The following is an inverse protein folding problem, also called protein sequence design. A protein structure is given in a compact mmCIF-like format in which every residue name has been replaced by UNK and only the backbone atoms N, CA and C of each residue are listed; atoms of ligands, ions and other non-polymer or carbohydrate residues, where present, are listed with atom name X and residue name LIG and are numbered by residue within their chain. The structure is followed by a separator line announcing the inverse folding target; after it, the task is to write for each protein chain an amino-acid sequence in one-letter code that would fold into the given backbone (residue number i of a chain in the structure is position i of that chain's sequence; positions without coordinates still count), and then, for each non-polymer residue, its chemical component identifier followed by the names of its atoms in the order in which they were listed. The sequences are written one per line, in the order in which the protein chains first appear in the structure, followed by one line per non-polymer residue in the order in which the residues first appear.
data_IF_930490006841
#
_entry.id   IF_930490006841
#
_cell.length_a   1.000
_cell.length_b   1.000
_cell.length_c   1.000
_cell.angle_alpha   90.00
_cell.angle_beta   90.00
_cell.angle_gamma   90.00
#
_symmetry.space_group_name_H-M   'P 1'
#
loop_
_entity.id
_entity.type
_entity.pdbx_description
1 polymer ?
#
# COMPACT_ATOMS: atom_id res chain seq x y z
N UNK A 1 -36.83 -20.98 51.73
CA UNK A 1 -35.43 -20.21 51.10
C UNK A 1 -35.77 -19.54 50.15
N UNK A 2 -35.45 -18.40 49.53
CA UNK A 2 -35.50 -17.49 48.53
C UNK A 2 -34.68 -18.23 47.78
N UNK A 3 -35.19 -18.75 46.28
CA UNK A 3 -33.53 -18.63 45.53
C UNK A 3 -33.37 -17.42 44.74
N UNK A 4 -32.57 -16.78 45.08
CA UNK A 4 -32.18 -15.28 44.15
C UNK A 4 -31.57 -15.93 43.19
N UNK A 5 -31.91 -16.13 41.54
CA UNK A 5 -31.24 -16.12 40.32
C UNK A 5 -30.36 -14.88 40.14
N UNK A 6 -29.28 -14.94 40.01
CA UNK A 6 -28.24 -13.80 39.49
C UNK A 6 -28.06 -13.93 38.08
N UNK A 7 -28.79 -12.94 37.33
CA UNK A 7 -28.61 -12.70 35.78
C UNK A 7 -27.03 -12.18 35.71
N UNK A 8 -26.12 -13.71 35.42
CA UNK A 8 -24.64 -13.33 34.71
C UNK A 8 -24.85 -12.23 33.26
N UNK A 9 -24.73 -11.46 33.44
CA UNK A 9 -24.29 -10.40 31.91
C UNK A 9 -23.33 -10.98 31.29
N UNK A 10 -23.41 -11.53 30.47
CA UNK A 10 -22.75 -12.15 29.56
C UNK A 10 -21.92 -10.68 28.49
N UNK A 11 -21.08 -10.43 28.92
CA UNK A 11 -20.73 -8.95 27.81
C UNK A 11 -19.77 -9.75 26.64
N UNK A 12 -21.05 -9.56 25.69
CA UNK A 12 -20.96 -10.01 24.15
C UNK A 12 -19.86 -9.50 23.63
N UNK A 13 -18.25 -9.50 24.19
CA UNK A 13 -17.14 -9.27 23.59
C UNK A 13 -17.16 -9.35 22.21
N UNK A 14 -17.34 -8.41 21.34
CA UNK A 14 -17.17 -8.49 19.68
C UNK A 14 -15.60 -9.02 19.57
N UNK A 15 -15.46 -10.60 19.30
CA UNK A 15 -14.68 -10.78 18.93
C UNK A 15 -14.17 -10.59 17.47
N UNK A 16 -12.98 -9.73 17.60
CA UNK A 16 -12.17 -9.41 16.05
C UNK A 16 -12.26 -10.31 15.79
N UNK A 17 -13.59 -10.53 14.38
CA UNK A 17 -12.79 -11.46 13.31
C UNK A 17 -12.11 -11.49 12.82
N UNK A 18 -10.67 -11.52 13.03
CA UNK A 18 -9.54 -12.32 12.34
C UNK A 18 -9.95 -12.84 11.31
N UNK A 19 -10.00 -11.83 9.89
CA UNK A 19 -10.26 -12.58 8.92
C UNK A 19 -8.95 -12.86 8.42
N UNK A 20 -8.94 -14.09 8.50
CA UNK A 20 -7.10 -14.85 7.91
C UNK A 20 -8.02 -14.80 6.47
N UNK A 21 -7.12 -14.37 6.06
CA UNK A 21 -7.08 -14.69 4.15
C UNK A 21 -7.63 -16.11 3.91
N UNK A 22 -8.82 -16.45 3.25
CA UNK A 22 -9.07 -18.06 3.07
C UNK A 22 -8.19 -18.15 1.86
N UNK A 23 -6.86 -18.98 2.37
CA UNK A 23 -6.18 -19.17 1.34
C UNK A 23 -6.31 -19.83 -0.10
N UNK A 24 -6.02 -19.22 -1.17
CA UNK A 24 -6.78 -19.86 -2.66
C UNK A 24 -4.71 -20.18 -2.68
N UNK A 25 -4.79 -21.18 -2.80
CA UNK A 25 -3.31 -21.76 -3.24
C UNK A 25 -3.48 -21.23 -5.14
N UNK A 26 -2.20 -20.65 -5.29
CA UNK A 26 -1.72 -20.53 -6.60
C UNK A 26 -1.35 -21.90 -6.93
N UNK A 27 -1.72 -22.12 -8.58
CA UNK A 27 -0.49 -23.31 -9.04
C UNK A 27 -0.87 -25.23 -8.11
N UNK A 28 -2.50 -25.18 -8.41
CA UNK A 28 -3.36 -26.14 -8.87
C UNK A 28 -3.40 -26.88 -7.09
N UNK A 29 -2.46 -26.60 -6.19
CA UNK A 29 -2.49 -27.89 -4.66
C UNK A 29 -3.33 -26.88 -4.02
N UNK A 30 -4.51 -27.28 -3.78
CA UNK A 30 -5.30 -26.47 -2.78
C UNK A 30 -4.96 -27.53 -1.09
N UNK A 31 -4.12 -26.03 -0.72
CA UNK A 31 -4.02 -26.77 0.98
C UNK A 31 -5.66 -27.07 1.76
N UNK A 32 -5.41 -28.72 1.77
CA UNK A 32 -6.84 -28.79 2.84
C UNK A 32 -7.17 -28.08 4.14
N UNK A 33 -8.27 -27.21 3.89
CA UNK A 33 -9.00 -26.79 5.04
C UNK A 33 -10.27 -27.69 5.39
N UNK A 34 -10.96 -28.62 5.96
CA UNK A 34 -11.69 -29.60 5.74
C UNK A 34 -13.13 -28.60 5.89
N UNK A 35 -13.92 -28.47 4.92
CA UNK A 35 -15.25 -28.47 4.54
C UNK A 35 -15.87 -29.60 3.46
N UNK A 36 -16.42 -30.54 3.79
CA UNK A 36 -17.27 -31.67 2.46
C UNK A 36 -16.49 -31.58 1.12
N UNK A 37 -15.54 -32.19 0.83
CA UNK A 37 -14.76 -31.89 -0.76
C UNK A 37 -16.35 -32.07 -1.76
N UNK A 38 -16.95 -31.31 -2.27
CA UNK A 38 -17.24 -31.02 -3.55
C UNK A 38 -15.89 -31.86 -4.56
N UNK A 39 -16.15 -32.54 -5.27
CA UNK A 39 -15.01 -32.43 -6.27
C UNK A 39 -14.96 -31.25 -7.14
N UNK A 40 -13.85 -30.72 -6.94
CA UNK A 40 -13.68 -29.48 -7.50
C UNK A 40 -13.21 -30.04 -8.73
N UNK A 41 -14.09 -29.62 -10.07
CA UNK A 41 -14.43 -29.72 -11.09
C UNK A 41 -13.29 -28.70 -11.79
N UNK A 42 -12.51 -29.35 -13.04
CA UNK A 42 -11.84 -28.18 -13.74
C UNK A 42 -12.84 -28.10 -15.20
N UNK A 43 -13.31 -27.33 -15.62
CA UNK A 43 -13.99 -26.41 -16.96
C UNK A 43 -13.16 -26.14 -18.14
N UNK A 44 -13.20 -26.66 -19.18
CA UNK A 44 -12.50 -25.65 -19.81
C UNK A 44 -12.91 -25.11 -20.62
N UNK A 45 -12.42 -23.77 -21.09
CA UNK A 45 -14.04 -22.96 -21.66
C UNK A 45 -12.86 -22.04 -22.83
N UNK A 46 -13.58 -21.88 -24.18
CA UNK A 46 -13.36 -21.74 -25.49
C UNK A 46 -13.61 -20.35 -25.27
N UNK A 47 -14.84 -19.79 -25.25
CA UNK A 47 -15.52 -18.80 -25.92
C UNK A 47 -16.29 -18.35 -24.38
N UNK A 48 -16.54 -16.77 -24.44
CA UNK A 48 -17.31 -16.33 -23.33
C UNK A 48 -18.35 -16.36 -22.83
N UNK A 49 -18.96 -17.17 -23.53
CA UNK A 49 -20.57 -17.79 -23.01
C UNK A 49 -19.95 -19.08 -21.83
N UNK A 50 -19.14 -19.72 -22.80
CA UNK A 50 -18.94 -20.79 -21.38
C UNK A 50 -18.17 -20.20 -20.42
N UNK A 51 -17.35 -19.33 -20.15
CA UNK A 51 -16.83 -18.79 -19.41
C UNK A 51 -17.73 -18.35 -18.50
N UNK A 52 -18.60 -17.24 -19.05
CA UNK A 52 -19.90 -16.54 -18.40
C UNK A 52 -20.70 -17.76 -17.60
N UNK A 53 -20.88 -19.04 -18.69
CA UNK A 53 -21.88 -19.82 -17.58
C UNK A 53 -21.22 -20.35 -16.41
N UNK A 54 -19.81 -20.86 -16.47
CA UNK A 54 -19.21 -21.20 -15.56
C UNK A 54 -18.97 -20.46 -14.02
N UNK A 55 -18.52 -18.99 -14.38
CA UNK A 55 -18.39 -18.14 -13.56
C UNK A 55 -20.03 -17.83 -12.66
N UNK A 56 -21.16 -17.71 -13.70
CA UNK A 56 -22.65 -17.05 -12.79
C UNK A 56 -23.50 -18.89 -12.37
N UNK A 57 -22.76 -20.13 -13.06
CA UNK A 57 -23.46 -21.27 -12.10
C UNK A 57 -22.77 -22.16 -11.37
N UNK A 58 -21.53 -21.93 -11.26
CA UNK A 58 -20.49 -23.18 -10.80
C UNK A 58 -19.64 -22.35 -9.42
N UNK A 59 -20.16 -22.80 -7.90
CA UNK A 59 -19.85 -22.56 -6.92
C UNK A 59 -18.52 -22.87 -6.39
N UNK A 60 -18.03 -23.76 -7.26
CA UNK A 60 -16.11 -23.83 -6.23
C UNK A 60 -15.08 -24.82 -7.78
N UNK A 61 -15.59 -23.97 -8.91
CA UNK A 61 -14.71 -24.64 -9.88
C UNK A 61 -13.11 -24.12 -10.35
N UNK A 62 -12.37 -24.85 -10.91
CA UNK A 62 -11.18 -24.41 -11.55
C UNK A 62 -11.78 -24.32 -13.43
N UNK A 63 -11.34 -23.42 -13.46
CA UNK A 63 -11.84 -22.50 -14.77
C UNK A 63 -10.50 -22.52 -15.83
N UNK A 64 -10.11 -23.43 -16.66
CA UNK A 64 -9.46 -23.23 -17.31
C UNK A 64 -9.54 -23.01 -19.19
N UNK A 65 -8.97 -21.51 -18.97
CA UNK A 65 -9.32 -20.89 -20.77
C UNK A 65 -8.47 -21.58 -22.04
N UNK A 66 -8.58 -21.92 -22.91
CA UNK A 66 -7.83 -22.68 -23.42
C UNK A 66 -8.11 -21.66 -25.33
N UNK A 67 -8.48 -20.40 -25.21
CA UNK A 67 -8.44 -19.49 -26.29
C UNK A 67 -8.72 -17.96 -25.80
N UNK A 68 -8.70 -17.04 -26.39
CA UNK A 68 -8.55 -15.78 -25.75
C UNK A 68 -9.54 -15.32 -26.05
N UNK A 69 -10.24 -14.72 -25.17
CA UNK A 69 -11.94 -14.58 -25.10
C UNK A 69 -12.07 -13.05 -24.82
N UNK A 70 -12.78 -12.60 -25.62
CA UNK A 70 -13.47 -11.68 -25.35
C UNK A 70 -15.23 -10.84 -25.27
N UNK A 71 -15.38 -10.78 -24.08
CA UNK A 71 -16.75 -10.42 -23.75
C UNK A 71 -17.13 -9.45 -24.22
N UNK A 72 -18.61 -9.80 -24.16
CA UNK A 72 -19.83 -9.49 -24.75
C UNK A 72 -20.92 -8.88 -24.14
N UNK A 73 -20.66 -9.39 -22.83
CA UNK A 73 -21.83 -8.99 -21.63
C UNK A 73 -20.88 -9.13 -20.15
N UNK A 74 -21.75 -8.51 -19.22
CA UNK A 74 -21.47 -8.68 -18.39
C UNK A 74 -21.69 -10.12 -17.67
N UNK A 75 -20.53 -10.00 -16.45
CA UNK A 75 -20.39 -11.69 -15.71
C UNK A 75 -21.33 -11.00 -14.37
N UNK A 76 -22.17 -11.84 -13.75
CA UNK A 76 -23.10 -11.93 -12.50
C UNK A 76 -22.86 -12.72 -11.59
N UNK A 77 -22.05 -13.26 -10.77
CA UNK A 77 -21.70 -14.07 -10.07
C UNK A 77 -22.75 -13.70 -8.88
N UNK A 78 -23.54 -14.73 -8.72
CA UNK A 78 -25.20 -14.47 -7.61
C UNK A 78 -24.77 -14.64 -6.54
N UNK A 79 -24.05 -16.25 -6.28
CA UNK A 79 -24.13 -16.48 -4.93
C UNK A 79 -22.80 -16.63 -4.42
N UNK A 80 -22.46 -17.29 -3.71
CA UNK A 80 -20.62 -17.21 -2.70
C UNK A 80 -19.82 -18.32 -3.64
N UNK A 81 -19.52 -17.56 -4.54
CA UNK A 81 -18.38 -18.45 -5.50
C UNK A 81 -16.91 -18.24 -4.94
N UNK A 82 -16.03 -19.41 -5.38
CA UNK A 82 -14.56 -18.39 -4.85
C UNK A 82 -13.85 -19.38 -6.31
N UNK A 83 -14.28 -18.77 -7.88
CA UNK A 83 -13.65 -19.70 -9.05
C UNK A 83 -11.81 -19.07 -8.79
N UNK A 84 -11.00 -20.27 -9.12
CA UNK A 84 -9.67 -19.92 -9.61
C UNK A 84 -9.91 -19.97 -11.11
N UNK A 85 -9.29 -18.87 -12.03
CA UNK A 85 -9.27 -18.51 -13.42
C UNK A 85 -7.88 -19.04 -14.11
N UNK A 86 -7.81 -20.29 -14.77
CA UNK A 86 -6.10 -20.35 -15.42
C UNK A 86 -6.74 -19.70 -16.51
N UNK A 87 -5.65 -18.90 -16.99
CA UNK A 87 -5.92 -18.21 -18.41
C UNK A 87 -4.47 -18.82 -18.86
N UNK A 88 -3.69 -20.07 -18.65
CA UNK A 88 -2.88 -20.28 -19.27
C UNK A 88 -2.10 -19.49 -20.74
N UNK A 89 -1.76 -18.80 -20.14
CA UNK A 89 -1.54 -17.41 -20.86
C UNK A 89 -2.04 -16.59 -21.97
N UNK A 90 -3.53 -17.18 -21.83
CA UNK A 90 -4.34 -16.88 -23.34
C UNK A 90 -4.77 -14.89 -22.50
N UNK A 91 -5.14 -14.17 -23.70
CA UNK A 91 -6.15 -13.11 -23.27
C UNK A 91 -7.45 -13.25 -22.98
N UNK A 92 -7.85 -12.12 -21.72
CA UNK A 92 -8.96 -12.22 -21.22
C UNK A 92 -9.47 -10.63 -21.84
N UNK A 93 -9.79 -9.78 -23.10
CA UNK A 93 -10.40 -8.78 -23.36
C UNK A 93 -11.96 -8.62 -22.59
N UNK A 94 -12.31 -7.93 -21.25
CA UNK A 94 -13.38 -7.69 -21.15
C UNK A 94 -13.66 -6.33 -21.55
N UNK A 95 -13.04 -5.50 -22.10
CA UNK A 95 -13.49 -4.68 -22.82
C UNK A 95 -14.54 -3.53 -21.86
N UNK A 96 -15.54 -2.92 -22.16
CA UNK A 96 -16.30 -2.05 -21.41
C UNK A 96 -16.98 -3.04 -19.93
N UNK A 97 -17.10 -4.68 -20.01
CA UNK A 97 -17.90 -5.23 -19.09
C UNK A 97 -17.07 -5.89 -17.81
N UNK A 98 -17.86 -6.79 -17.05
CA UNK A 98 -16.81 -6.74 -15.65
C UNK A 98 -17.30 -7.67 -15.29
N UNK A 99 -16.88 -8.41 -14.35
CA UNK A 99 -17.12 -9.82 -13.60
C UNK A 99 -18.19 -9.20 -12.40
N UNK A 100 -18.86 -9.26 -12.36
CA UNK A 100 -19.69 -8.39 -10.96
C UNK A 100 -20.16 -9.35 -9.76
N UNK A 101 -19.88 -9.45 -8.62
CA UNK A 101 -19.38 -10.56 -7.51
C UNK A 101 -20.24 -9.99 -6.65
N UNK A 102 -21.88 -10.18 -6.18
CA UNK A 102 -22.85 -9.97 -5.43
C UNK A 102 -22.33 -10.65 -4.16
N UNK A 103 -22.01 -11.33 -3.83
CA UNK A 103 -21.46 -11.77 -2.28
C UNK A 103 -19.88 -11.86 -2.33
N UNK A 104 -19.82 -11.85 -0.96
CA UNK A 104 -18.39 -12.18 -0.37
C UNK A 104 -17.95 -13.38 -0.98
N UNK A 105 -17.03 -13.79 -1.16
CA UNK A 105 -15.85 -14.75 -2.00
C UNK A 105 -14.52 -13.95 -2.78
N UNK A 106 -13.75 -14.87 -2.57
CA UNK A 106 -12.24 -14.85 -4.02
C UNK A 106 -12.49 -14.79 -5.05
N UNK A 107 -12.23 -14.23 -6.07
CA UNK A 107 -11.85 -14.24 -7.32
C UNK A 107 -10.74 -14.45 -7.93
N UNK A 108 -9.90 -15.82 -8.13
CA UNK A 108 -8.68 -16.21 -8.68
C UNK A 108 -8.31 -16.04 -10.17
N UNK A 109 -7.25 -14.75 -10.62
CA UNK A 109 -6.81 -15.11 -11.82
C UNK A 109 -5.27 -15.06 -12.14
N UNK A 110 -5.18 -16.74 -12.76
CA UNK A 110 -3.70 -16.63 -12.70
C UNK A 110 -3.23 -16.55 -14.44
N UNK A 111 -1.97 -16.60 -14.90
CA UNK A 111 -1.69 -16.65 -15.83
C UNK A 111 -2.06 -16.02 -17.05
N UNK A 112 -3.24 -15.07 -16.60
CA UNK A 112 -3.81 -13.94 -17.90
C UNK A 112 -2.84 -12.67 -18.73
N UNK A 113 -3.40 -12.77 -19.69
CA UNK A 113 -2.94 -10.75 -20.27
C UNK A 113 -4.60 -10.35 -19.88
N UNK A 114 -4.85 -9.47 -19.56
CA UNK A 114 -6.30 -8.97 -19.05
C UNK A 114 -6.17 -7.17 -19.57
N UNK A 115 -7.36 -7.05 -20.67
CA UNK A 115 -7.62 -5.81 -21.08
C UNK A 115 -9.08 -5.56 -20.83
N UNK A 116 -8.92 -4.15 -20.04
CA UNK A 116 -10.85 -3.63 -19.45
C UNK A 116 -10.60 -2.15 -19.56
N UNK A 117 -11.41 -1.78 -20.37
CA UNK A 117 -11.81 -0.18 -20.87
C UNK A 117 -12.81 0.09 -19.90
N UNK A 118 -13.83 -0.48 -19.11
CA UNK A 118 -15.04 -0.37 -18.62
C UNK A 118 -14.64 0.52 -17.30
N UNK A 119 -15.53 1.15 -16.50
CA UNK A 119 -15.26 1.92 -15.97
C UNK A 119 -14.97 1.96 -14.46
N UNK A 120 -15.53 0.16 -13.92
CA UNK A 120 -14.90 -0.27 -12.56
C UNK A 120 -14.03 -1.30 -13.27
N UNK A 121 -13.29 -1.74 -13.96
CA UNK A 121 -12.06 -2.38 -14.63
C UNK A 121 -12.84 -3.92 -14.66
N UNK A 122 -11.85 -4.85 -14.67
CA UNK A 122 -12.39 -6.29 -14.58
C UNK A 122 -13.09 -6.61 -13.44
N UNK A 123 -13.50 -6.08 -12.13
CA UNK A 123 -13.57 -6.71 -11.11
C UNK A 123 -14.56 -5.81 -10.49
N UNK A 124 -15.43 -6.02 -9.94
CA UNK A 124 -16.93 -5.00 -9.40
C UNK A 124 -17.25 -6.00 -7.77
N UNK A 125 -17.19 -5.08 -6.90
CA UNK A 125 -17.76 -5.80 -5.97
C UNK A 125 -18.40 -4.28 -5.06
N UNK A 126 -19.63 -4.81 -3.94
CA UNK A 126 -19.71 -3.48 -3.59
C UNK A 126 -19.65 -4.50 -1.74
N UNK A 127 -19.66 -5.64 -1.63
CA UNK A 127 -19.29 -6.53 -0.41
C UNK A 127 -18.16 -6.52 -0.42
N UNK A 128 -17.61 -8.05 0.70
CA UNK A 128 -16.38 -7.94 1.05
C UNK A 128 -15.62 -8.97 0.41
N UNK A 129 -15.94 -9.03 -0.94
CA UNK A 129 -15.29 -9.74 -1.82
C UNK A 129 -14.11 -9.43 -2.30
N UNK A 130 -13.13 -10.61 -2.53
CA UNK A 130 -12.03 -9.83 -3.32
C UNK A 130 -11.92 -10.64 -4.53
N UNK A 131 -10.41 -10.15 -5.03
CA UNK A 131 -9.82 -9.95 -6.16
C UNK A 131 -8.48 -10.51 -6.04
N UNK A 132 -7.88 -11.63 -6.32
CA UNK A 132 -6.53 -12.23 -6.63
C UNK A 132 -5.89 -12.29 -7.99
N UNK A 133 -5.03 -11.76 -7.87
CA UNK A 133 -4.41 -12.11 -9.60
C UNK A 133 -2.60 -12.83 -9.39
N UNK A 134 -2.38 -13.85 -9.97
CA UNK A 134 -0.83 -14.29 -10.02
C UNK A 134 -0.11 -14.08 -11.37
N UNK A 135 0.69 -13.46 -12.07
CA UNK A 135 1.34 -13.63 -12.78
C UNK A 135 0.10 -13.04 -13.98
N UNK A 136 -0.14 -11.83 -13.48
CA UNK A 136 -0.97 -11.20 -15.06
C UNK A 136 -0.49 -10.22 -15.29
N UNK A 137 -0.53 -10.07 -16.81
CA UNK A 137 -0.38 -8.56 -17.41
C UNK A 137 -1.62 -7.99 -17.42
N UNK A 138 -2.18 -6.74 -16.71
CA UNK A 138 -3.13 -5.68 -17.59
C UNK A 138 -3.21 -4.41 -17.73
N UNK A 139 -3.77 -4.06 -18.69
CA UNK A 139 -4.00 -2.81 -19.38
C UNK A 139 -5.52 -2.73 -19.47
N UNK A 140 -5.15 -1.45 -18.75
CA UNK A 140 -7.10 -0.77 -18.77
C UNK A 140 -7.05 0.82 -18.26
N UNK A 141 -8.26 1.00 -17.80
CA UNK A 141 -8.67 1.96 -17.20
C UNK A 141 -8.35 2.01 -15.68
N UNK A 142 -9.10 0.81 -15.23
CA UNK A 142 -9.11 0.72 -13.70
C UNK A 142 -8.73 -0.96 -13.71
N UNK A 143 -8.34 -1.42 -12.49
CA UNK A 143 -7.99 -3.20 -12.71
C UNK A 143 -9.35 -3.35 -11.70
N UNK A 144 -9.43 -3.17 -10.42
CA UNK A 144 -11.03 -3.02 -9.88
C UNK A 144 -11.78 -1.54 -9.35
N UNK A 145 -12.66 -1.95 -8.88
CA UNK A 145 -14.20 -1.38 -7.82
C UNK A 145 -14.29 -2.30 -7.09
N UNK A 146 -13.59 -2.24 -5.95
CA UNK A 146 -14.11 -3.21 -4.53
C UNK A 146 -14.11 -2.31 -3.12
N UNK A 147 -14.81 -1.33 -3.35
CA UNK A 147 -14.57 -0.37 -2.33
C UNK A 147 -14.28 -0.82 -1.01
N UNK A 148 -15.58 -2.16 -0.32
CA UNK A 148 -15.26 -2.93 0.51
C UNK A 148 -14.51 -3.87 0.34
N UNK A 149 -14.13 -4.35 -0.59
CA UNK A 149 -12.95 -5.40 -0.70
C UNK A 149 -12.11 -5.33 -0.62
N UNK A 150 -10.91 -6.71 -1.25
CA UNK A 150 -9.80 -6.45 -1.22
C UNK A 150 -9.31 -7.09 -2.43
N UNK A 151 -8.11 -6.29 -2.38
CA UNK A 151 -6.72 -7.02 -3.87
C UNK A 151 -5.45 -7.49 -3.59
N UNK A 152 -5.52 -8.64 -4.25
CA UNK A 152 -4.57 -8.87 -3.75
C UNK A 152 -3.46 -9.81 -5.00
N UNK A 153 -2.08 -9.23 -5.26
CA UNK A 153 -1.39 -9.68 -6.11
C UNK A 153 0.05 -10.43 -5.73
N UNK A 154 -0.30 -11.65 -6.48
CA UNK A 154 0.69 -12.75 -6.17
C UNK A 154 1.55 -12.92 -7.64
N UNK A 155 2.72 -13.60 -7.89
CA UNK A 155 3.92 -13.89 -8.70
C UNK A 155 4.08 -12.67 -9.31
N UNK A 156 4.59 -12.73 -10.72
CA UNK A 156 5.10 -11.48 -11.80
C UNK A 156 3.75 -10.72 -12.34
N UNK A 157 3.17 -9.30 -11.09
CA UNK A 157 1.66 -8.64 -11.84
C UNK A 157 2.46 -7.74 -12.52
N UNK A 158 1.96 -7.51 -13.48
CA UNK A 158 2.09 -6.33 -14.52
C UNK A 158 1.11 -5.52 -14.44
N UNK A 159 1.04 -4.09 -14.58
CA UNK A 159 -0.35 -3.14 -14.51
C UNK A 159 -0.01 -1.82 -15.39
N UNK A 160 -0.62 -2.06 -16.35
CA UNK A 160 -0.22 -0.57 -16.97
C UNK A 160 -2.06 -0.10 -17.29
N UNK A 161 -2.31 1.51 -16.86
CA UNK A 161 -3.28 2.10 -17.02
C UNK A 161 -3.47 3.28 -17.52
N UNK A 162 -3.99 4.03 -18.40
CA UNK A 162 -4.32 5.54 -19.02
C UNK A 162 -5.60 5.67 -18.30
N UNK A 163 -5.67 5.69 -16.84
CA UNK A 163 -6.56 6.03 -16.11
C UNK A 163 -6.21 7.78 -15.97
N UNK A 164 -7.42 8.36 -15.81
CA UNK A 164 -7.19 9.56 -15.24
C UNK A 164 -7.64 10.01 -14.07
N UNK A 165 -8.10 8.75 -13.42
CA UNK A 165 -8.55 8.48 -12.13
C UNK A 165 -7.73 7.32 -11.03
N UNK A 166 -7.49 6.14 -10.91
CA UNK A 166 -7.25 5.18 -10.52
C UNK A 166 -7.07 3.67 -10.77
N UNK A 167 -5.58 3.97 -10.20
CA UNK A 167 -5.40 1.99 -10.73
C UNK A 167 -6.71 1.34 -10.55
N UNK A 168 -6.74 1.11 -9.28
CA UNK A 168 -8.03 0.30 -7.97
C UNK A 168 -8.47 1.40 -7.39
N UNK A 169 -10.28 1.52 -6.81
CA UNK A 169 -10.76 1.58 -5.48
C UNK A 169 -11.01 0.75 -4.71
N UNK A 170 -10.59 0.62 -3.55
CA UNK A 170 -10.74 -0.68 -2.72
C UNK A 170 -10.74 -0.74 -1.38
N UNK A 171 -10.73 -1.64 -0.42
CA UNK A 171 -10.49 -0.90 1.18
C UNK A 171 -9.16 -1.76 1.43
N UNK A 172 -8.98 -3.16 0.97
CA UNK A 172 -7.57 -3.80 1.35
C UNK A 172 -6.33 -3.94 0.14
N UNK A 173 -5.57 -3.96 0.45
CA UNK A 173 -4.77 -4.11 -1.01
C UNK A 173 -3.54 -4.88 -0.25
N UNK A 174 -3.06 -6.12 -0.57
CA UNK A 174 -2.16 -6.93 -0.24
C UNK A 174 -1.45 -6.83 -1.51
N UNK A 175 0.24 -7.09 -1.25
CA UNK A 175 1.36 -7.06 -2.40
C UNK A 175 1.61 -8.32 -1.50
N UNK A 176 1.26 -9.58 -2.32
CA UNK A 176 1.82 -10.74 -0.78
C UNK A 176 3.20 -11.38 -1.15
N UNK A 177 3.82 -12.33 -0.32
CA UNK A 177 4.93 -12.77 -0.25
C UNK A 177 5.78 -12.98 -1.12
N UNK A 178 6.84 -12.47 -1.58
CA UNK A 178 7.56 -12.50 -2.82
C UNK A 178 7.37 -12.07 -4.01
N UNK A 179 6.13 -11.16 -4.16
CA UNK A 179 5.43 -10.57 -5.38
C UNK A 179 6.40 -9.87 -5.98
N UNK A 180 6.24 -9.91 -7.68
CA UNK A 180 6.92 -8.44 -8.03
C UNK A 180 5.82 -7.98 -9.16
N UNK A 181 6.05 -6.79 -8.36
CA UNK A 181 4.83 -6.31 -8.63
C UNK A 181 5.18 -4.65 -9.61
N UNK A 182 4.58 -4.55 -10.59
CA UNK A 182 5.30 -2.98 -11.25
C UNK A 182 3.32 -2.22 -11.97
N UNK A 183 3.52 -1.13 -11.66
CA UNK A 183 3.10 -0.53 -12.33
C UNK A 183 2.88 0.53 -12.46
N UNK A 184 2.28 1.52 -13.93
CA UNK A 184 1.91 2.54 -14.50
C UNK A 184 0.75 3.15 -14.43
N UNK A 185 1.05 4.38 -14.15
CA UNK A 185 -0.54 5.30 -14.46
C UNK A 185 0.01 7.05 -14.40
N UNK A 186 -1.35 7.63 -15.19
CA UNK A 186 -0.75 9.27 -14.73
C UNK A 186 -1.60 9.80 -14.08
N UNK A 187 -2.46 9.18 -13.15
CA UNK A 187 -3.55 9.56 -12.31
C UNK A 187 -3.04 8.97 -10.58
N UNK A 188 -3.88 8.78 -9.95
CA UNK A 188 -3.81 8.26 -8.49
C UNK A 188 -3.42 6.79 -8.76
N UNK A 189 -2.74 6.14 -8.24
CA UNK A 189 -2.82 4.77 -8.76
C UNK A 189 -3.48 4.09 -7.41
N UNK A 190 -3.45 4.36 -6.32
CA UNK A 190 -4.48 3.50 -4.80
C UNK A 190 -5.35 4.57 -4.16
N UNK A 191 -6.71 4.08 -4.41
CA UNK A 191 -7.43 5.24 -4.06
C UNK A 191 -8.60 4.62 -2.75
N UNK A 192 -8.68 4.93 -1.71
CA UNK A 192 -8.97 3.94 -0.37
C UNK A 192 -9.79 4.67 0.54
N UNK A 193 -10.89 5.14 0.87
CA UNK A 193 -11.62 6.17 1.36
C UNK A 193 -12.83 5.75 2.46
N UNK A 194 -12.42 4.10 2.83
CA UNK A 194 -13.66 3.57 3.84
C UNK A 194 -13.60 3.67 4.86
N UNK A 195 -13.71 3.40 6.08
CA UNK A 195 -13.80 3.66 7.59
C UNK A 195 -11.94 2.90 7.67
N UNK A 196 -12.00 1.74 7.32
CA UNK A 196 -10.14 0.84 7.93
C UNK A 196 -9.80 0.35 6.63
N UNK A 197 -9.08 1.69 6.02
CA UNK A 197 -8.63 0.99 4.80
C UNK A 197 -6.82 0.73 5.10
N UNK A 198 -6.66 -0.68 4.07
CA UNK A 198 -5.63 -1.20 4.77
C UNK A 198 -4.67 -1.53 3.52
N UNK A 199 -3.19 -1.16 3.48
CA UNK A 199 -2.32 -1.64 2.63
C UNK A 199 -1.08 -2.82 3.06
N UNK A 200 -0.39 -3.91 2.82
CA UNK A 200 0.24 -4.63 3.18
C UNK A 200 1.46 -5.22 2.05
N UNK A 201 2.71 -4.52 2.29
CA UNK A 201 3.90 -5.12 1.08
C UNK A 201 4.22 -6.46 2.16
N UNK A 202 3.96 -7.24 1.32
CA UNK A 202 4.70 -8.61 2.50
C UNK A 202 6.09 -9.00 2.27
N UNK A 203 6.87 -9.73 2.79
CA UNK A 203 7.92 -10.47 3.13
C UNK A 203 8.58 -10.65 1.67
N UNK A 204 9.76 -9.93 1.81
CA UNK A 204 9.77 -9.81 0.24
C UNK A 204 9.73 -9.72 -1.18
N UNK A 205 8.66 -9.00 -0.71
CA UNK A 205 7.87 -8.67 -2.16
C UNK A 205 8.52 -7.79 -2.81
N UNK A 206 8.41 -7.34 -4.45
CA UNK A 206 9.10 -6.42 -4.79
C UNK A 206 8.21 -5.48 -5.10
N UNK A 207 7.66 -4.24 -5.24
CA UNK A 207 6.88 -3.15 -5.70
C UNK A 207 7.35 -2.06 -6.13
N UNK A 208 6.97 -1.88 -7.39
CA UNK A 208 7.17 -0.29 -8.41
C UNK A 208 6.16 -0.04 -9.15
N UNK A 209 6.15 1.56 -8.37
CA UNK A 209 4.81 1.98 -9.04
C UNK A 209 5.07 3.44 -9.68
N UNK A 210 5.11 3.61 -10.86
CA UNK A 210 4.80 4.76 -11.21
C UNK A 210 3.73 5.51 -11.45
N UNK A 211 3.09 6.62 -10.79
CA UNK A 211 2.02 7.61 -10.86
C UNK A 211 2.67 8.75 -10.85
N UNK A 212 1.72 9.83 -11.72
CA UNK A 212 1.99 11.44 -11.90
C UNK A 212 1.41 12.07 -10.98
N UNK A 213 0.45 11.35 -9.75
CA UNK A 213 -0.10 11.83 -8.69
C UNK A 213 0.15 11.29 -7.40
N UNK A 214 -0.47 10.74 -6.97
CA UNK A 214 -0.86 10.00 -5.71
C UNK A 214 -0.73 8.23 -5.90
N UNK A 215 0.18 8.07 -5.21
CA UNK A 215 0.22 6.65 -4.92
C UNK A 215 -0.85 5.58 -4.05
N UNK A 216 -0.29 5.83 -2.93
CA UNK A 216 -1.56 5.40 -1.93
C UNK A 216 -2.47 6.71 -0.83
N UNK A 217 -3.54 6.52 -1.76
CA UNK A 217 -4.51 7.64 -0.71
C UNK A 217 -5.40 7.04 -0.24
N UNK A 218 -5.12 6.71 1.21
CA UNK A 218 -5.70 6.21 2.34
C UNK A 218 -6.34 7.27 3.41
N UNK A 219 -7.62 7.63 3.03
CA UNK A 219 -8.62 8.71 3.71
C UNK A 219 -9.20 8.33 5.08
N UNK A 220 -9.72 7.08 5.60
CA UNK A 220 -10.25 6.68 6.55
C UNK A 220 -10.07 7.09 8.23
N UNK A 221 -10.77 6.18 8.94
CA UNK A 221 -10.83 6.58 10.61
C UNK A 221 -9.45 5.92 10.82
N UNK A 222 -8.97 4.79 10.41
CA UNK A 222 -8.30 3.75 10.76
C UNK A 222 -7.43 2.99 9.74
N UNK A 223 -7.13 4.30 8.78
CA UNK A 223 -6.02 3.31 7.57
C UNK A 223 -4.85 2.91 9.02
N UNK A 224 -4.27 1.84 7.70
CA UNK A 224 -3.07 0.76 8.01
C UNK A 224 -2.44 0.75 6.92
N UNK A 225 -0.92 0.92 7.13
CA UNK A 225 -0.20 0.57 6.08
C UNK A 225 1.40 -0.11 6.87
N UNK A 226 1.31 -1.48 6.32
CA UNK A 226 2.91 -1.46 6.74
C UNK A 226 3.74 -2.38 5.63
N UNK A 227 5.16 -2.11 5.79
CA UNK A 227 5.83 -3.22 4.92
C UNK A 227 6.22 -3.99 5.66
N UNK A 228 6.77 -5.30 5.43
CA UNK A 228 6.96 -6.16 5.98
C UNK A 228 8.51 -6.74 5.88
N UNK A 229 9.19 -7.92 6.69
CA UNK A 229 10.70 -7.55 6.65
C UNK A 229 11.31 -8.05 5.24
N UNK A 230 12.27 -7.22 4.90
CA UNK A 230 13.23 -7.61 3.02
C UNK A 230 12.17 -6.89 2.03
N UNK A 231 10.78 -6.80 2.32
CA UNK A 231 10.59 -6.22 1.30
C UNK A 231 11.06 -4.99 0.59
N UNK A 232 10.80 -4.38 -0.66
CA UNK A 232 11.48 -3.31 -1.42
C UNK A 232 9.91 -2.62 -2.21
N UNK A 233 9.62 -1.42 -1.74
CA UNK A 233 9.19 -0.39 -2.35
C UNK A 233 9.86 0.85 -2.68
N UNK A 234 9.70 0.94 -4.27
CA UNK A 234 9.76 2.31 -5.11
C UNK A 234 8.97 2.43 -5.68
N UNK A 235 8.82 4.15 -5.34
CA UNK A 235 7.70 4.73 -6.12
C UNK A 235 8.07 6.00 -6.99
N UNK A 236 7.34 5.95 -8.39
CA UNK A 236 8.49 7.00 -9.01
C UNK A 236 7.43 8.42 -9.47
N UNK A 237 7.63 9.42 -9.80
CA UNK A 237 6.86 10.42 -10.57
C UNK A 237 5.70 11.35 -9.89
N UNK A 238 5.92 10.97 -8.30
CA UNK A 238 4.30 11.48 -7.44
C UNK A 238 4.28 12.68 -7.51
N UNK A 239 3.12 13.33 -6.78
CA UNK A 239 3.60 14.45 -5.83
C UNK A 239 3.37 14.09 -4.63
N UNK A 240 2.35 12.89 -4.02
CA UNK A 240 2.37 12.64 -2.91
C UNK A 240 2.34 10.48 -3.15
N UNK A 241 3.23 10.46 -2.58
CA UNK A 241 3.54 8.75 -2.48
C UNK A 241 2.23 8.45 -1.52
N UNK A 242 2.30 8.28 -0.27
CA UNK A 242 1.87 8.02 1.00
C UNK A 242 0.64 9.09 1.55
N UNK A 243 -0.40 9.39 1.62
CA UNK A 243 -1.52 10.23 2.14
C UNK A 243 -2.66 9.24 3.35
N UNK A 244 -2.13 9.18 4.48
CA UNK A 244 -3.18 8.47 5.44
C UNK A 244 -3.26 9.43 6.43
N UNK A 245 -4.55 9.32 7.49
CA UNK A 245 -4.51 9.62 8.51
C UNK A 245 -4.11 8.57 9.90
N UNK A 246 -3.37 8.26 9.82
CA UNK A 246 -3.05 6.76 10.22
C UNK A 246 -0.88 7.21 10.71
N UNK A 247 -0.51 6.13 11.34
CA UNK A 247 0.57 5.63 11.48
C UNK A 247 1.20 4.40 10.76
N UNK A 248 1.97 4.89 9.85
CA UNK A 248 2.70 3.65 8.77
C UNK A 248 3.84 3.01 9.30
N UNK A 249 4.21 2.01 9.10
CA UNK A 249 5.31 1.27 9.76
C UNK A 249 6.31 0.92 8.62
N UNK A 250 7.14 1.09 8.38
CA UNK A 250 8.36 0.40 7.17
C UNK A 250 9.21 -0.43 8.40
N UNK A 251 8.45 -2.01 7.99
CA UNK A 251 9.49 -2.92 8.80
C UNK A 251 10.80 -3.26 8.53
N UNK A 252 11.07 -3.98 9.31
CA UNK A 252 12.61 -4.36 9.50
C UNK A 252 13.44 -4.92 8.54
N UNK A 253 14.62 -4.63 8.15
CA UNK A 253 15.58 -5.14 7.01
C UNK A 253 14.87 -4.67 5.49
N UNK A 254 13.79 -3.85 5.33
CA UNK A 254 12.88 -3.58 4.12
C UNK A 254 13.63 -2.20 3.39
N UNK A 255 13.19 -2.23 2.24
CA UNK A 255 13.78 -1.23 1.21
C UNK A 255 12.68 -0.16 0.92
N UNK A 256 12.63 1.01 1.49
CA UNK A 256 11.48 2.04 1.15
C UNK A 256 12.14 2.97 0.06
N UNK A 257 11.95 3.36 -0.91
CA UNK A 257 12.21 4.65 -1.55
C UNK A 257 11.36 5.42 -2.56
N UNK A 258 10.61 6.11 -2.02
CA UNK A 258 9.81 7.27 -2.52
C UNK A 258 10.45 8.33 -3.04
N UNK A 259 10.12 8.93 -4.94
CA UNK A 259 11.02 9.53 -5.47
C UNK A 259 9.30 10.33 -6.33
N UNK A 260 9.51 11.46 -5.86
CA UNK A 260 8.71 12.84 -6.37
C UNK A 260 9.62 13.76 -7.47
N UNK A 261 8.69 13.71 -8.64
CA UNK A 261 8.84 14.51 -9.92
C UNK A 261 9.44 15.84 -9.91
N UNK A 262 9.68 15.94 -10.97
CA UNK A 262 10.19 17.86 -10.76
C UNK A 262 9.21 18.52 -10.01
N UNK A 263 7.98 18.25 -10.72
CA UNK A 263 6.71 19.10 -10.17
C UNK A 263 5.84 19.10 -9.35
N UNK A 264 6.35 17.94 -8.44
CA UNK A 264 5.70 17.59 -7.24
C UNK A 264 5.56 18.71 -5.80
N UNK A 265 4.41 18.99 -5.48
CA UNK A 265 4.41 20.10 -4.68
C UNK A 265 3.80 20.02 -2.92
N UNK A 266 2.98 19.08 -3.02
CA UNK A 266 2.80 18.22 -1.84
C UNK A 266 3.81 17.15 -1.16
N UNK A 267 4.36 17.24 -0.08
CA UNK A 267 5.39 16.37 0.60
C UNK A 267 4.70 15.08 0.31
N UNK A 268 5.98 13.75 0.05
CA UNK A 268 6.09 12.64 -0.49
C UNK A 268 5.03 12.03 1.01
N UNK A 269 5.45 12.01 1.77
CA UNK A 269 4.45 11.48 2.81
C UNK A 269 3.70 12.32 3.87
N UNK A 270 2.15 11.67 4.13
CA UNK A 270 1.21 12.49 4.78
C UNK A 270 0.81 11.46 5.77
N UNK A 271 1.14 11.57 6.93
CA UNK A 271 0.65 10.77 7.94
C UNK A 271 0.66 11.56 9.20
N UNK A 272 -0.72 11.37 9.76
CA UNK A 272 -1.36 12.57 10.32
C UNK A 272 -0.66 12.06 11.94
N UNK A 273 -0.76 10.86 12.03
CA UNK A 273 0.00 10.08 13.55
C UNK A 273 1.40 10.14 13.27
N UNK A 274 2.09 10.82 12.45
CA UNK A 274 3.89 9.81 12.57
C UNK A 274 3.86 8.99 11.93
N UNK A 275 5.07 8.36 11.91
CA UNK A 275 5.27 6.82 11.30
C UNK A 275 6.49 6.40 11.87
N UNK A 276 6.51 4.98 11.89
CA UNK A 276 7.87 4.26 12.97
C UNK A 276 8.42 3.39 11.58
N UNK A 277 10.04 3.54 11.15
CA UNK A 277 11.02 3.06 10.84
C UNK A 277 11.24 1.89 11.49
N UNK A 278 11.43 0.85 11.47
CA UNK A 278 12.18 -0.28 11.88
C UNK A 278 13.84 -0.78 11.93
N UNK A 279 14.38 -1.38 12.47
CA UNK A 279 15.60 -1.75 12.47
C UNK A 279 15.89 -2.41 10.92
N UNK A 280 17.33 -1.90 11.01
CA UNK A 280 17.53 -2.49 9.30
C UNK A 280 17.11 -1.97 8.24
N UNK A 281 16.05 -1.13 8.16
CA UNK A 281 15.41 -0.84 6.95
C UNK A 281 16.05 0.15 6.99
N UNK A 282 16.26 0.18 5.10
CA UNK A 282 16.81 1.32 5.09
C UNK A 282 15.59 2.43 3.69
N UNK A 283 15.33 3.48 4.41
CA UNK A 283 14.60 4.47 4.03
C UNK A 283 15.05 6.23 3.11
N UNK A 284 14.61 6.22 2.33
CA UNK A 284 15.08 6.95 1.26
C UNK A 284 13.86 7.91 0.40
N UNK A 285 13.86 9.24 1.08
CA UNK A 285 12.67 10.23 0.14
C UNK A 285 13.81 11.02 -0.63
N UNK A 286 13.43 11.35 -2.16
CA UNK A 286 13.67 12.54 -2.81
C UNK A 286 12.64 13.27 -3.02
N UNK A 287 12.57 14.50 -2.76
CA UNK A 287 11.76 14.97 -3.35
C UNK A 287 11.71 15.76 -4.28
N UNK A 288 11.18 16.92 -4.74
CA UNK A 288 11.14 17.23 -5.98
C UNK A 288 11.48 18.70 -6.08
N UNK A 289 11.77 19.60 -7.07
CA UNK A 289 12.30 20.78 -7.37
C UNK A 289 11.19 21.73 -6.52
N UNK A 290 9.84 21.69 -6.30
CA UNK A 290 8.88 22.36 -5.98
C UNK A 290 8.85 21.91 -4.34
N UNK A 291 8.82 20.87 -3.74
CA UNK A 291 8.37 20.51 -2.91
C UNK A 291 8.90 21.23 -1.89
N UNK A 292 7.71 21.38 -0.93
CA UNK A 292 7.96 22.78 0.10
C UNK A 292 8.52 21.39 1.34
N UNK A 293 8.05 20.17 1.47
CA UNK A 293 7.96 19.52 2.47
C UNK A 293 8.40 18.27 1.89
N UNK A 294 9.07 17.09 2.52
CA UNK A 294 8.84 15.68 1.96
C UNK A 294 7.85 15.09 3.37
N UNK A 295 7.69 15.34 4.50
CA UNK A 295 7.09 14.93 5.56
C UNK A 295 6.37 15.94 6.05
N UNK A 296 4.98 15.21 6.38
CA UNK A 296 3.91 16.59 6.74
C UNK A 296 3.25 15.08 7.58
N UNK A 297 3.41 16.03 9.30
CA UNK A 297 2.38 15.31 10.21
C UNK A 297 2.10 16.35 11.23
N UNK A 298 0.32 15.89 11.56
CA UNK A 298 -0.34 16.56 12.55
C UNK A 298 -0.20 16.76 13.97
N UNK A 299 0.03 15.76 14.51
CA UNK A 299 1.11 15.52 15.70
C UNK A 299 1.63 14.50 16.28
N UNK A 300 2.51 14.03 16.12
CA UNK A 300 3.28 12.44 16.43
C UNK A 300 4.89 12.45 16.88
N UNK A 301 4.66 11.68 16.85
CA UNK A 301 6.46 10.97 16.77
C UNK A 301 6.78 10.22 15.34
N UNK A 302 7.82 10.69 15.11
CA UNK A 302 8.06 10.13 14.48
C UNK A 302 9.51 9.00 14.46
N UNK A 303 9.70 7.48 14.37
CA UNK A 303 10.62 7.18 15.22
C UNK A 303 11.89 6.05 14.05
N UNK A 304 12.47 6.18 13.81
CA UNK A 304 13.84 5.76 13.62
C UNK A 304 14.53 4.88 14.13
N UNK A 305 13.88 3.58 14.37
CA UNK A 305 14.42 1.96 15.19
C UNK A 305 15.61 1.42 14.96
N UNK A 306 16.59 1.89 15.10
CA UNK A 306 18.37 1.46 14.85
C UNK A 306 18.51 0.82 12.85
N UNK A 307 17.92 1.78 12.19
CA UNK A 307 17.75 1.87 10.78
C UNK A 307 18.85 1.53 9.98
N UNK A 308 19.34 0.92 8.98
CA UNK A 308 20.44 0.72 8.12
C UNK A 308 20.70 1.74 7.16
N UNK A 309 20.39 2.64 6.75
CA UNK A 309 20.46 3.55 5.98
C UNK A 309 18.66 4.35 5.79
N UNK A 310 19.31 6.31 6.16
CA UNK A 310 18.03 7.06 6.26
C UNK A 310 18.64 8.33 5.11
N UNK A 311 17.94 8.26 3.58
CA UNK A 311 18.25 9.08 3.15
C UNK A 311 17.07 10.61 2.75
N UNK A 312 17.22 11.63 3.15
CA UNK A 312 16.13 12.55 2.84
C UNK A 312 16.69 14.25 2.20
N UNK A 313 16.00 13.89 0.76
CA UNK A 313 16.71 14.62 -0.02
C UNK A 313 15.44 15.74 -0.50
N UNK A 314 15.72 16.87 -0.14
CA UNK A 314 14.96 18.21 -0.77
C UNK A 314 15.55 18.30 -1.77
N UNK A 315 15.02 18.35 -3.03
CA UNK A 315 15.43 19.21 -4.15
C UNK A 315 15.09 20.88 -4.68
N UNK A 316 14.02 20.97 -3.49
CA UNK A 316 14.00 22.59 -3.23
C UNK A 316 14.74 23.32 -2.39
N UNK A 317 15.34 24.21 -2.79
CA UNK A 317 15.97 25.17 -1.98
C UNK A 317 15.91 25.86 -0.78
N UNK A 318 14.17 26.04 -0.82
CA UNK A 318 13.74 26.36 0.60
C UNK A 318 12.71 25.88 0.97
N UNK A 319 12.80 24.38 0.43
CA UNK A 319 11.96 23.12 1.09
C UNK A 319 12.48 22.95 2.44
N UNK A 320 11.78 22.21 3.50
CA UNK A 320 12.23 21.57 4.66
C UNK A 320 11.61 20.25 4.60
N UNK A 321 12.62 19.55 5.43
CA UNK A 321 12.33 18.04 5.59
C UNK A 321 11.02 17.75 5.85
N UNK A 322 10.65 18.25 7.03
CA UNK A 322 9.91 18.26 8.21
C UNK A 322 8.98 18.93 8.11
N UNK A 323 7.39 18.99 7.92
CA UNK A 323 6.61 20.17 8.80
C UNK A 323 5.53 19.24 9.20
N UNK A 324 6.05 19.13 10.82
CA UNK A 324 5.26 19.01 11.83
C UNK A 324 4.85 20.56 13.17
N UNK A 325 3.92 19.62 13.58
CA UNK A 325 3.30 20.47 14.29
C UNK A 325 4.00 20.74 15.74
N UNK A 326 3.76 21.53 16.30
CA UNK A 326 4.28 22.12 17.84
C UNK A 326 4.35 20.60 18.57
N UNK A 327 4.74 19.80 19.93
CA UNK A 327 5.00 19.10 20.54
C UNK A 327 5.28 17.99 19.76
N UNK A 328 5.62 17.44 18.69
CA UNK A 328 5.96 16.53 17.46
C UNK A 328 7.41 16.13 17.91
N UNK A 329 7.83 14.88 18.10
CA UNK A 329 9.13 14.61 17.98
C UNK A 329 10.12 13.52 16.97
N UNK A 330 10.77 13.52 16.40
CA UNK A 330 11.61 13.06 16.01
C UNK A 330 12.67 12.37 16.22
N UNK A 331 12.72 10.98 16.55
CA UNK A 331 13.73 10.14 17.04
C UNK A 331 14.59 9.47 16.16
N UNK A 332 15.82 9.04 16.49
CA UNK A 332 16.80 8.45 16.06
C UNK A 332 17.24 7.77 16.64
N UNK A 333 17.08 6.60 17.10
CA UNK A 333 17.50 5.43 17.89
C UNK A 333 18.76 5.25 18.35
N UNK A 334 19.76 4.92 16.76
CA UNK A 334 20.95 4.99 17.19
C UNK A 334 21.78 6.53 15.78
N UNK A 335 22.86 6.51 16.05
CA UNK A 335 23.22 7.85 15.23
C UNK A 335 23.40 7.27 13.48
N UNK A 336 22.61 8.26 12.95
CA UNK A 336 21.96 7.83 11.13
C UNK A 336 22.88 8.83 10.58
N UNK A 337 23.54 8.66 9.42
CA UNK A 337 23.73 9.83 8.50
C UNK A 337 23.06 10.63 7.60
N UNK A 338 22.29 11.93 7.65
CA UNK A 338 21.12 12.36 7.32
C UNK A 338 22.06 13.78 6.32
N UNK A 339 21.51 13.13 4.77
CA UNK A 339 21.97 14.17 3.73
C UNK A 339 21.24 14.62 3.79
N UNK A 340 21.34 16.26 3.81
CA UNK A 340 20.25 16.99 3.51
C UNK A 340 20.78 18.36 2.47
N UNK A 341 19.65 18.15 1.49
CA UNK A 341 20.10 18.90 0.18
C UNK A 341 20.30 19.73 1.27
N UNK A 342 20.83 20.94 0.20
CA UNK A 342 20.87 22.72 0.70
C UNK A 342 20.98 23.27 -0.93
N UNK A 343 20.66 24.12 -0.50
CA UNK A 343 21.58 25.44 -2.09
C UNK A 343 22.86 25.52 -2.35
N UNK A 344 23.28 24.17 -3.57
CA UNK A 344 24.82 24.45 -4.40
C UNK A 344 25.59 24.04 -4.14
N UNK A 345 25.22 22.80 -2.53
CA UNK A 345 26.40 21.87 -2.32
C UNK A 345 25.47 20.81 -1.36
N UNK A 346 26.04 19.03 -1.98
CA UNK A 346 25.60 18.70 -0.88
C UNK A 346 25.82 18.30 0.49
N UNK A 347 25.62 19.12 1.37
CA UNK A 347 26.09 18.85 3.16
C UNK A 347 25.60 17.34 3.93
N UNK A 348 26.79 16.72 4.02
CA UNK A 348 26.54 15.49 4.67
C UNK A 348 26.63 15.56 6.24
N UNK A 349 25.55 14.98 6.92
CA UNK A 349 25.44 15.35 8.40
C UNK A 349 25.58 14.21 9.10
N UNK A 350 26.69 13.83 9.89
CA UNK A 350 26.31 12.87 10.59
C UNK A 350 26.09 12.84 12.20
N UNK A 351 25.06 12.51 12.61
CA UNK A 351 24.68 13.21 13.91
C UNK A 351 24.55 11.96 15.07
N UNK A 352 25.30 11.68 15.95
CA UNK A 352 25.24 10.60 17.09
C UNK A 352 23.91 10.64 18.03
N UNK A 353 22.61 10.03 17.81
CA UNK A 353 21.74 10.19 19.03
C UNK A 353 21.05 10.98 18.83
N UNK A 354 20.66 11.50 17.80
CA UNK A 354 19.62 12.63 17.29
C UNK A 354 18.41 13.27 18.22
N UNK A 355 18.08 13.38 19.12
CA UNK A 355 16.82 13.73 19.14
C UNK A 355 15.96 15.24 18.91
N UNK A 356 15.17 15.67 17.93
CA UNK A 356 14.96 17.20 17.42
C UNK A 356 13.43 16.91 18.57
N UNK A 357 13.45 18.12 19.01
CA UNK A 357 11.90 18.34 20.12
C UNK A 357 11.74 19.70 19.53
N UNK A 358 10.28 19.95 18.67
CA UNK A 358 10.04 21.41 18.58
C UNK A 358 8.94 21.85 19.92
N UNK A 359 9.43 22.61 20.78
CA UNK A 359 8.83 23.78 21.81
C UNK A 359 8.00 24.71 21.32
N UNK A 360 6.77 24.94 21.44
CA UNK A 360 5.76 25.33 21.21
C UNK A 360 6.04 27.00 21.00
N UNK A 361 6.59 28.08 20.47
CA UNK A 361 6.05 29.54 20.87
C UNK A 361 7.09 30.18 19.36
N UNK A 362 8.00 29.42 18.86
CA UNK A 362 8.31 30.00 17.51
C UNK A 362 8.84 28.92 16.37
N UNK A 363 9.41 29.36 15.01
CA UNK A 363 9.61 28.95 14.23
C UNK A 363 10.74 27.91 14.02
N UNK A 364 11.59 27.75 15.24
CA UNK A 364 12.37 26.97 15.65
C UNK A 364 12.53 25.43 15.88
N UNK A 365 13.53 24.47 15.09
CA UNK A 365 13.40 22.95 15.23
C UNK A 365 14.45 23.18 16.66
N UNK A 366 14.49 22.65 17.55
CA UNK A 366 15.41 21.97 18.15
C UNK A 366 16.11 20.88 18.17
N UNK A 367 16.98 20.48 17.74
CA UNK A 367 18.08 19.37 17.98
C UNK A 367 18.93 19.38 18.88
N UNK A 368 18.09 18.21 19.73
CA UNK A 368 19.24 17.58 20.86
C UNK A 368 19.99 16.73 20.50
N UNK A 369 21.49 17.06 20.24
CA UNK A 369 22.25 15.75 20.26
C UNK A 369 22.92 15.84 21.12
N UNK A 370 22.60 14.00 21.79
CA UNK A 370 23.64 13.35 22.78
C UNK A 370 24.67 13.22 22.29
N UNK A 371 25.63 13.87 22.54
CA UNK A 371 27.31 13.50 22.73
C UNK A 371 27.11 12.86 23.91
N UNK A 372 27.87 11.77 23.89
CA UNK A 372 28.43 11.20 25.38
C UNK A 372 29.05 12.22 26.63
N UNK A 373 28.17 13.42 26.49
CA UNK A 373 28.85 13.83 27.87
C UNK A 373 27.85 15.00 28.19
N UNK A 374 26.46 14.43 28.36
CA UNK A 374 25.53 15.21 29.15
C UNK A 374 25.06 17.14 28.68
N UNK A 375 25.87 16.98 27.16
CA UNK A 375 26.17 18.33 26.61
C UNK A 375 24.34 18.97 25.63
N UNK A 376 23.62 19.68 26.27
CA UNK A 376 22.08 20.27 25.43
C UNK A 376 22.98 21.68 24.13
N UNK A 377 23.24 20.93 23.33
CA UNK A 377 23.43 21.85 22.15
C UNK A 377 21.91 22.79 21.33
N UNK A 378 21.23 23.56 22.01
CA UNK A 378 20.03 24.43 21.67
C UNK A 378 20.80 25.25 20.26
N UNK A 379 20.29 25.06 19.02
CA UNK A 379 20.08 25.99 17.94
C UNK A 379 19.43 27.00 18.00
N UNK A 380 19.43 28.31 17.50
CA UNK A 380 18.77 29.19 17.37
C UNK A 380 18.40 29.21 16.01
N UNK A 381 17.31 28.98 15.06
CA UNK A 381 17.17 28.61 13.74
C UNK A 381 17.23 29.90 12.80
N UNK A 382 16.61 30.85 13.73
CA UNK A 382 15.94 32.47 12.60
C UNK A 382 17.21 33.24 11.83
N UNK A 383 18.81 32.84 12.27
CA UNK A 383 19.55 33.26 11.05
C UNK A 383 20.58 32.14 10.59
N UNK A 384 20.09 30.67 10.53
CA UNK A 384 21.28 30.29 9.76
C UNK A 384 20.83 29.05 8.83
N UNK A 385 21.56 29.78 7.65
CA UNK A 385 21.70 29.16 6.63
C UNK A 385 22.32 27.77 6.79
N UNK A 386 22.03 26.41 6.00
CA UNK A 386 22.61 25.29 6.38
C UNK A 386 24.00 25.03 6.90
N UNK A 387 23.85 24.16 8.32
CA UNK A 387 25.00 23.60 8.62
C UNK A 387 26.48 22.96 8.01
N UNK A 388 27.30 23.26 8.79
CA UNK A 388 28.86 22.42 8.72
C UNK A 388 29.15 22.11 10.03
N UNK A 389 29.55 20.67 9.86
CA UNK A 389 30.48 20.18 10.95
C UNK A 389 31.36 20.01 10.03
N UNK A 390 32.76 20.47 10.63
CA UNK A 390 34.13 20.40 10.43
C UNK A 390 34.99 19.83 11.98
N UNK A 391 35.98 19.29 12.07
CA UNK A 391 36.11 18.14 12.79
C UNK A 391 36.92 18.57 13.94
#
# INVERSE_FOLDING_TARGET
MKTTTKLGLSVLTAAAVLIAPTSLSFGGNISNVVAQAAEVKTVTVTTFAELKNALETSPTDIISIDADITATSDIIIPGQHNPLILGNNHKLDMSKYVINAKQAGVIALEDLSIESTGSYGIYRTETLGQLALNNVTFTGKQVAYAPKGAITFHGTTKVTTTSTLEIAKVNTIVFDKNVHFTATTTADAFLMAQANPKVYVSENATVNITSAKKVFNMTGATPFFSTESGSKLTTNSVDVALYMNGKPTFGANSSTEFNQDAAGTAGLIYASTGFDVEKDASFVLNGGAKSTQLIKTAKSVIDFKDVANVYLKSNNPKGNIFSVSSGSLVQFNTPQTLTLGTKTTDAIYTATNLRAFLSGSGTNLSVQSFAGDNSIVTYDFKTMGSFKLTK
#
